data_IF_179556723676
#
_entry.id   IF_179556723676
#
_cell.length_a   1.000
_cell.length_b   1.000
_cell.length_c   1.000
_cell.angle_alpha   90.00
_cell.angle_beta   90.00
_cell.angle_gamma   90.00
#
_symmetry.space_group_name_H-M   'P 1'
#
loop_
_entity.id
_entity.type
_entity.pdbx_description
1 polymer ?
#
# COMPACT_ATOMS: atom_id res chain seq x y z
N UNK A 1 21.13 -16.58 -0.94
CA UNK A 1 20.13 -17.03 -2.18
C UNK A 1 19.87 -15.67 -2.65
N UNK A 2 20.22 -15.64 -4.04
CA UNK A 2 20.25 -14.76 -5.03
C UNK A 2 18.65 -14.53 -5.52
N UNK A 3 17.99 -13.59 -5.76
CA UNK A 3 16.97 -13.19 -6.56
C UNK A 3 16.63 -12.01 -7.20
N UNK A 4 15.74 -11.89 -8.10
CA UNK A 4 15.76 -10.52 -9.04
C UNK A 4 14.60 -9.60 -8.24
N UNK A 5 14.61 -8.46 -8.65
CA UNK A 5 13.10 -7.76 -8.37
C UNK A 5 12.20 -8.23 -8.99
N UNK A 6 11.98 -8.60 -9.78
CA UNK A 6 10.74 -8.96 -10.70
C UNK A 6 10.01 -10.13 -9.40
N UNK A 7 11.39 -11.29 -8.84
CA UNK A 7 10.52 -12.59 -8.34
C UNK A 7 10.40 -12.11 -6.94
N UNK A 8 10.81 -11.48 -6.28
CA UNK A 8 10.63 -10.76 -5.17
C UNK A 8 9.01 -9.71 -4.68
N UNK A 9 9.10 -9.28 -6.47
CA UNK A 9 7.87 -8.60 -6.83
C UNK A 9 6.21 -9.31 -6.47
N UNK A 10 6.65 -10.58 -7.15
CA UNK A 10 5.40 -11.32 -7.29
C UNK A 10 5.12 -12.29 -5.80
N UNK A 11 6.52 -12.59 -5.10
CA UNK A 11 6.28 -12.66 -3.81
C UNK A 11 5.36 -12.28 -2.63
N UNK A 12 5.87 -10.66 -2.41
CA UNK A 12 5.28 -9.49 -2.38
C UNK A 12 3.44 -9.59 -2.78
N UNK A 13 3.56 -9.73 -3.94
CA UNK A 13 1.90 -9.82 -4.25
C UNK A 13 1.18 -11.07 -3.75
N UNK A 14 1.75 -12.32 -3.65
CA UNK A 14 1.49 -13.65 -3.03
C UNK A 14 0.95 -13.27 -1.46
N UNK A 15 1.53 -12.25 -0.77
CA UNK A 15 1.20 -12.00 0.30
C UNK A 15 -0.09 -11.24 0.63
N UNK A 16 0.48 -10.09 -0.62
CA UNK A 16 -0.28 -9.51 -0.35
C UNK A 16 -2.22 -9.66 -0.51
N UNK A 17 -2.27 -10.96 -1.52
CA UNK A 17 -3.50 -11.31 -2.00
C UNK A 17 -3.69 -12.75 -0.93
N UNK A 18 -2.62 -12.35 0.14
CA UNK A 18 -3.58 -13.30 1.62
C UNK A 18 -3.00 -14.94 1.32
N UNK A 19 -1.37 -14.82 0.50
CA UNK A 19 -1.18 -16.45 0.44
C UNK A 19 -1.47 -17.16 -1.10
N UNK A 20 -2.06 -16.47 -1.87
CA UNK A 20 -2.76 -17.10 -3.40
C UNK A 20 -1.58 -16.96 -3.90
N UNK A 21 -1.02 -17.71 -4.90
CA UNK A 21 0.21 -17.12 -5.84
C UNK A 21 -0.71 -17.03 -7.36
N UNK A 22 -1.40 -16.59 -8.14
CA UNK A 22 -2.24 -16.12 -9.16
C UNK A 22 -3.52 -17.74 -8.50
N UNK A 23 -3.27 -18.45 -8.53
CA UNK A 23 -4.45 -19.76 -8.16
C UNK A 23 -4.29 -20.27 -7.52
N UNK A 24 -2.85 -20.85 -6.93
CA UNK A 24 -2.60 -21.70 -6.10
C UNK A 24 -2.72 -20.99 -4.54
N UNK A 25 -2.87 -21.72 -3.75
CA UNK A 25 -2.43 -21.48 -2.28
C UNK A 25 -1.07 -21.84 -2.05
N UNK A 26 -0.56 -20.72 -1.81
CA UNK A 26 0.70 -21.06 -1.05
C UNK A 26 0.72 -21.35 0.29
N UNK A 27 0.24 -20.56 0.67
CA UNK A 27 0.02 -20.11 2.38
C UNK A 27 -1.48 -19.93 2.70
N UNK A 28 -1.66 -20.30 3.86
CA UNK A 28 -2.61 -20.46 4.68
C UNK A 28 -3.10 -18.98 4.84
N UNK A 29 -4.03 -18.30 4.69
CA UNK A 29 -4.31 -16.52 5.14
C UNK A 29 -4.04 -16.35 6.45
N UNK A 30 -4.48 -17.25 7.36
CA UNK A 30 -4.25 -17.07 8.70
C UNK A 30 -2.69 -16.75 9.37
N UNK A 31 -1.67 -17.78 8.32
CA UNK A 31 -0.17 -17.35 8.45
C UNK A 31 0.42 -16.20 7.54
N UNK A 32 -0.46 -15.62 6.94
CA UNK A 32 0.09 -14.30 5.59
C UNK A 32 -0.40 -12.83 6.34
N UNK A 33 -1.72 -13.35 7.75
CA UNK A 33 -2.11 -12.42 8.02
C UNK A 33 -1.36 -12.21 9.79
N UNK A 34 -0.60 -12.73 10.18
CA UNK A 34 0.58 -12.74 11.19
C UNK A 34 1.69 -12.43 10.50
N UNK A 35 2.41 -12.71 9.81
CA UNK A 35 3.69 -12.66 9.09
C UNK A 35 3.37 -10.85 8.67
N UNK A 36 2.44 -10.64 7.68
CA UNK A 36 1.81 -8.87 7.83
C UNK A 36 2.15 -8.01 8.71
N UNK A 37 1.49 -8.45 9.58
CA UNK A 37 0.84 -7.70 11.20
C UNK A 37 2.89 -7.74 12.10
N UNK A 38 3.36 -8.78 11.90
CA UNK A 38 4.58 -9.13 12.23
C UNK A 38 5.50 -7.98 11.97
N UNK A 39 5.68 -7.98 10.26
CA UNK A 39 6.33 -6.71 9.52
C UNK A 39 5.59 -5.34 9.52
N UNK A 40 4.82 -5.32 9.95
CA UNK A 40 4.23 -3.90 10.19
C UNK A 40 5.31 -3.43 11.48
N UNK A 41 5.01 -3.92 13.00
CA UNK A 41 5.49 -3.46 13.89
C UNK A 41 6.80 -3.51 13.94
N UNK A 42 8.17 -4.58 13.12
CA UNK A 42 9.44 -5.16 13.40
C UNK A 42 9.97 -4.94 12.03
N UNK A 43 9.10 -4.73 10.95
CA UNK A 43 9.90 -4.69 9.39
C UNK A 43 11.68 -3.59 9.21
N UNK A 44 11.33 -2.75 9.72
CA UNK A 44 12.30 -1.95 9.65
C UNK A 44 13.06 -1.65 10.35
N UNK A 45 13.70 -2.54 11.03
CA UNK A 45 15.15 -2.30 12.21
C UNK A 45 14.73 -1.37 13.32
N UNK A 46 15.33 -0.54 13.62
CA UNK A 46 15.36 0.79 14.72
C UNK A 46 14.36 1.55 14.30
N UNK A 47 14.15 1.70 12.81
CA UNK A 47 13.01 2.35 12.23
C UNK A 47 11.64 2.05 12.25
N UNK A 48 11.35 1.16 12.76
CA UNK A 48 10.15 0.16 12.84
C UNK A 48 9.56 1.21 13.17
N UNK A 49 9.45 1.99 14.70
CA UNK A 49 8.59 3.03 15.02
C UNK A 49 7.36 4.03 14.10
N UNK A 50 8.73 4.78 13.11
CA UNK A 50 9.01 5.74 12.87
C UNK A 50 8.45 5.63 11.43
N UNK A 51 8.78 4.39 10.49
CA UNK A 51 8.03 3.65 9.39
C UNK A 51 6.41 3.63 9.37
N UNK A 52 5.97 2.56 10.75
CA UNK A 52 5.17 1.90 10.98
C UNK A 52 3.89 3.27 11.00
N UNK A 53 4.73 4.36 11.19
CA UNK A 53 3.47 6.07 11.90
C UNK A 53 3.30 6.66 10.52
N UNK A 54 4.06 6.44 9.54
CA UNK A 54 4.68 7.46 8.24
C UNK A 54 4.19 6.76 6.86
N UNK A 55 4.56 5.70 7.03
CA UNK A 55 4.63 4.76 5.76
C UNK A 55 3.75 3.56 5.67
N UNK A 56 3.08 3.39 4.50
CA UNK A 56 2.23 1.94 4.30
C UNK A 56 3.09 0.56 3.64
N UNK A 57 4.45 0.95 3.38
CA UNK A 57 5.23 0.16 2.89
C UNK A 57 5.96 -1.18 3.72
N UNK A 58 5.53 -2.02 3.32
CA UNK A 58 6.55 -2.93 4.29
C UNK A 58 8.25 -3.11 3.87
N UNK A 59 9.02 -3.56 4.68
CA UNK A 59 10.36 -3.49 4.24
C UNK A 59 10.88 -5.20 4.43
N UNK A 60 11.57 -6.14 3.92
CA UNK A 60 12.53 -7.07 3.88
C UNK A 60 13.71 -6.63 3.87
N UNK A 61 14.43 -6.27 5.28
CA UNK A 61 15.62 -6.34 5.59
C UNK A 61 16.60 -5.35 5.11
N UNK A 62 17.66 -5.44 5.11
CA UNK A 62 18.34 -3.96 4.95
C UNK A 62 18.88 -3.63 3.44
N UNK A 63 18.46 -4.38 2.58
CA UNK A 63 18.59 -3.68 1.13
C UNK A 63 17.26 -4.14 -0.17
N UNK A 64 16.29 -4.27 0.74
CA UNK A 64 14.99 -4.93 0.44
C UNK A 64 13.49 -3.89 0.29
N UNK A 65 12.99 -2.75 -0.15
CA UNK A 65 11.77 -2.83 0.48
C UNK A 65 10.65 -3.25 -0.67
N UNK A 66 9.79 -3.72 0.39
CA UNK A 66 8.22 -4.70 -0.12
C UNK A 66 7.13 -3.53 0.02
N UNK A 67 6.35 -2.95 -0.81
CA UNK A 67 5.39 -2.35 -0.72
C UNK A 67 4.17 -3.34 -0.94
N UNK A 68 3.58 -4.15 0.17
CA UNK A 68 2.64 -5.01 0.10
C UNK A 68 0.99 -4.16 1.22
N UNK A 69 0.96 -3.55 -0.19
CA UNK A 69 -0.02 -3.00 0.52
C UNK A 69 -1.31 -3.75 0.46
N UNK A 70 -1.81 -4.51 1.60
CA UNK A 70 -3.17 -5.59 1.41
C UNK A 70 -4.23 -5.19 0.52
N UNK A 71 -4.24 -6.54 -0.17
CA UNK A 71 -4.82 -6.37 -1.01
C UNK A 71 -5.32 -5.33 -2.25
N UNK A 72 -3.78 -4.51 -2.64
CA UNK A 72 -3.95 -3.97 -4.14
C UNK A 72 -2.05 -4.61 -4.86
N UNK A 73 -1.10 -4.46 -4.43
CA UNK A 73 -0.24 -5.07 -4.96
C UNK A 73 1.07 -5.51 -3.88
N UNK A 74 1.83 -5.95 -4.27
CA UNK A 74 3.28 -6.07 -3.71
C UNK A 74 4.14 -5.71 -4.81
N UNK A 75 5.19 -4.36 -4.29
CA UNK A 75 6.36 -3.76 -4.85
C UNK A 75 7.51 -4.09 -4.10
N UNK A 76 8.87 -4.50 -5.37
CA UNK A 76 10.13 -4.81 -4.52
C UNK A 76 10.70 -3.54 -5.17
N UNK A 77 11.54 -3.24 -3.84
CA UNK A 77 12.64 -1.71 -4.57
C UNK A 77 13.89 -2.15 -4.13
N UNK A 78 15.19 -1.87 -4.57
CA UNK A 78 16.42 -2.45 -4.57
C UNK A 78 17.02 -1.47 -5.20
N UNK A 79 18.21 -0.76 -4.25
CA UNK A 79 19.20 0.07 -4.06
C UNK A 79 20.10 -0.50 -3.51
N UNK A 80 21.49 -0.16 -4.08
CA UNK A 80 22.94 -0.42 -3.14
C UNK A 80 23.13 0.70 -2.07
N UNK A 81 22.37 1.82 -2.30
CA UNK A 81 22.96 2.70 -1.47
C UNK A 81 22.34 2.93 0.10
N UNK A 82 22.80 2.68 0.94
CA UNK A 82 22.03 2.46 2.17
C UNK A 82 22.15 3.79 3.11
N UNK A 83 21.26 3.80 4.56
CA UNK A 83 21.38 5.28 4.90
C UNK A 83 22.20 4.54 6.30
N UNK A 84 22.41 5.18 7.93
CA UNK A 84 23.03 4.88 8.76
C UNK A 84 22.25 3.97 9.50
N UNK A 85 20.63 3.52 9.18
CA UNK A 85 20.12 2.55 10.28
C UNK A 85 20.01 1.38 9.06
N UNK A 86 20.80 1.39 8.57
CA UNK A 86 20.86 0.00 7.37
C UNK A 86 19.81 -0.54 6.25
N UNK A 87 19.02 1.07 5.77
CA UNK A 87 17.80 0.98 4.96
C UNK A 87 18.51 1.33 3.73
N UNK A 88 17.30 1.02 2.68
CA UNK A 88 18.59 1.58 1.01
C UNK A 88 17.53 2.86 0.56
N UNK A 89 18.15 4.08 0.91
CA UNK A 89 17.82 5.30 0.77
C UNK A 89 16.79 5.36 -0.37
N UNK A 90 17.16 5.40 -1.43
CA UNK A 90 16.42 5.63 -2.87
C UNK A 90 14.94 4.44 -2.44
N UNK A 91 14.96 3.56 -1.35
CA UNK A 91 13.64 2.79 -1.50
C UNK A 91 12.80 3.64 -0.54
N UNK A 92 13.24 4.39 0.73
CA UNK A 92 12.74 4.99 1.56
C UNK A 92 12.09 6.02 1.13
N UNK A 93 13.22 7.13 0.56
CA UNK A 93 12.25 7.76 -0.52
C UNK A 93 11.06 7.67 -1.44
N UNK A 94 10.85 6.58 -2.24
CA UNK A 94 9.98 5.87 -3.68
C UNK A 94 9.09 6.03 -2.25
N UNK A 95 9.14 5.51 -1.21
CA UNK A 95 7.86 5.19 -0.32
C UNK A 95 7.32 6.09 0.42
N UNK A 96 8.16 7.51 0.67
CA UNK A 96 7.21 8.46 0.83
C UNK A 96 6.79 9.53 -0.18
N UNK A 97 7.33 9.60 -1.40
CA UNK A 97 6.67 10.20 -2.73
C UNK A 97 5.62 9.35 -2.78
N UNK A 98 5.31 7.73 -2.84
CA UNK A 98 4.37 6.98 -3.43
C UNK A 98 3.19 7.27 -2.19
N UNK A 99 2.99 7.85 -0.89
CA UNK A 99 1.99 7.67 -0.12
C UNK A 99 1.77 9.52 0.09
N UNK A 100 2.50 10.31 -0.29
CA UNK A 100 2.19 11.52 -0.93
C UNK A 100 0.83 11.68 -1.74
N UNK A 101 1.51 11.54 -2.89
CA UNK A 101 0.61 10.92 -4.16
C UNK A 101 -0.63 10.22 -4.00
N UNK A 102 -0.61 9.12 -3.75
CA UNK A 102 -1.56 8.18 -3.48
C UNK A 102 -2.33 7.45 -2.28
N UNK A 103 -3.05 7.33 -1.82
CA UNK A 103 -3.99 6.98 -0.75
C UNK A 103 -3.92 5.51 -0.12
N UNK A 104 -2.50 5.19 -0.13
CA UNK A 104 -2.39 3.59 0.09
C UNK A 104 -1.42 3.52 1.53
N UNK A 105 -1.66 4.82 2.21
CA UNK A 105 -1.76 4.89 4.03
C UNK A 105 -2.52 4.15 4.44
N UNK A 106 -2.68 3.35 5.55
CA UNK A 106 -3.51 2.11 5.93
C UNK A 106 -4.67 3.02 6.92
N UNK A 107 -4.27 4.25 6.94
CA UNK A 107 -5.26 5.25 8.14
C UNK A 107 -5.53 6.38 6.92
N UNK A 108 -5.59 5.91 6.00
CA UNK A 108 -5.95 7.01 5.01
C UNK A 108 -7.00 6.90 4.83
N UNK A 109 -8.18 8.39 4.69
CA UNK A 109 -9.53 8.25 4.23
C UNK A 109 -10.19 7.87 3.12
N UNK A 110 -10.54 7.10 2.79
CA UNK A 110 -11.44 6.77 1.88
C UNK A 110 -12.08 7.36 0.64
N UNK A 111 -12.50 8.03 1.36
CA UNK A 111 -13.65 8.67 1.46
C UNK A 111 -13.41 10.49 1.29
N UNK A 112 -13.19 10.78 2.07
CA UNK A 112 -12.26 12.28 2.42
C UNK A 112 -11.10 12.49 1.89
N UNK A 113 -10.30 11.77 1.26
CA UNK A 113 -8.99 12.04 0.60
C UNK A 113 -8.86 13.15 0.30
N UNK A 114 -7.95 14.21 0.87
CA UNK A 114 -7.02 15.32 0.93
C UNK A 114 -6.47 14.92 -0.62
N UNK A 115 -6.65 15.44 -2.04
CA UNK A 115 -5.77 15.86 -3.61
C UNK A 115 -5.03 14.46 -3.59
N UNK A 116 -5.34 13.06 -2.90
CA UNK A 116 -4.59 11.93 -3.55
C UNK A 116 -5.27 11.57 -4.34
N UNK A 117 -4.28 10.51 -5.13
CA UNK A 117 -5.12 9.60 -6.37
C UNK A 117 -5.62 8.46 -6.00
N UNK A 118 -6.65 7.43 -6.24
CA UNK A 118 -6.94 6.47 -5.75
C UNK A 118 -7.03 5.56 -7.22
N UNK A 119 -5.96 4.63 -6.98
CA UNK A 119 -6.07 4.15 -8.41
C UNK A 119 -7.27 2.79 -8.79
N UNK A 120 -7.95 2.62 -7.13
CA UNK A 120 -8.60 1.10 -7.16
C UNK A 120 -10.11 2.31 -8.21
N UNK A 121 -10.25 3.41 -7.74
CA UNK A 121 -11.48 3.91 -8.63
C UNK A 121 -11.51 4.80 -10.11
N UNK A 122 -12.29 4.47 -11.15
CA UNK A 122 -11.86 4.57 -12.06
C UNK A 122 -12.10 6.43 -12.54
N UNK A 123 -11.45 6.89 -12.58
CA UNK A 123 -11.59 8.34 -12.98
C UNK A 123 -12.54 9.00 -13.79
N UNK A 124 -13.48 8.69 -14.17
CA UNK A 124 -14.45 9.16 -14.86
C UNK A 124 -15.68 8.55 -14.01
N UNK A 125 -15.68 7.56 -13.63
CA UNK A 125 -16.85 6.85 -12.76
C UNK A 125 -17.14 7.49 -11.41
N UNK A 126 -16.20 8.06 -10.99
CA UNK A 126 -16.41 8.65 -9.25
C UNK A 126 -17.17 10.16 -9.59
N UNK A 127 -16.61 11.34 -10.84
CA UNK A 127 -17.08 12.06 -11.30
C UNK A 127 -18.41 12.28 -11.41
N UNK A 128 -18.90 11.31 -12.31
CA UNK A 128 -20.32 10.44 -12.94
C UNK A 128 -21.42 10.28 -11.85
N UNK A 129 -20.92 9.99 -10.97
CA UNK A 129 -21.82 9.39 -9.97
C UNK A 129 -21.72 10.19 -8.29
N UNK A 130 -20.94 11.45 -8.32
CA UNK A 130 -21.20 12.40 -7.48
C UNK A 130 -21.74 13.44 -7.84
N UNK A 131 -21.71 13.36 -9.75
CA UNK A 131 -22.67 14.28 -9.77
C UNK A 131 -24.32 14.20 -10.24
N UNK A 132 -24.36 12.99 -10.53
CA UNK A 132 -25.71 11.78 -10.46
C UNK A 132 -26.55 12.16 -8.90
N UNK A 133 -25.72 11.88 -7.84
CA UNK A 133 -26.19 11.44 -6.35
C UNK A 133 -26.44 13.34 -6.19
N UNK A 134 -25.39 14.07 -6.65
CA UNK A 134 -25.79 15.34 -6.42
C UNK A 134 -27.23 15.91 -6.66
N UNK A 135 -27.65 15.27 -8.30
CA UNK A 135 -28.27 15.80 -9.10
C UNK A 135 -30.03 15.01 -8.09
N UNK A 136 -29.71 13.71 -8.07
CA UNK A 136 -30.90 13.04 -7.02
C UNK A 136 -31.25 13.62 -5.86
N UNK A 137 -30.40 14.01 -4.99
CA UNK A 137 -30.60 14.94 -3.68
C UNK A 137 -31.17 16.45 -4.11
N UNK A 138 -30.97 16.92 -5.28
CA UNK A 138 -31.47 18.14 -5.17
C UNK A 138 -32.87 17.76 -6.08
N UNK A 139 -33.15 16.71 -6.58
CA UNK A 139 -34.84 16.68 -7.32
C UNK A 139 -35.36 16.10 -5.96
N UNK A 140 -34.32 15.03 -4.71
CA UNK A 140 -35.45 15.13 -3.82
C UNK A 140 -36.01 15.91 -2.68
N UNK A 141 -34.99 17.37 -3.03
CA UNK A 141 -35.00 18.42 -2.34
C UNK A 141 -34.46 18.37 -0.87
N UNK A 142 -33.64 17.46 -0.80
CA UNK A 142 -32.91 17.29 0.61
C UNK A 142 -31.34 17.90 0.09
N UNK A 143 -32.00 19.30 1.19
CA UNK A 143 -30.59 20.31 1.35
C UNK A 143 -29.66 19.77 2.15
N UNK A 144 -29.54 18.88 2.72
CA UNK A 144 -28.38 18.30 3.78
C UNK A 144 -27.60 17.22 2.81
N UNK A 145 -27.70 16.81 1.75
CA UNK A 145 -26.92 15.97 0.87
C UNK A 145 -25.82 16.79 -0.08
N UNK A 146 -25.65 17.98 0.12
CA UNK A 146 -25.12 19.21 -0.44
C UNK A 146 -22.93 19.01 0.25
#
# INVERSE_FOLDING_TARGET
METTCEAMSVIAATLANGGICYTEEVFRPEVVRDVLSIMHSCGTYDYSGQFAFSRPCQVWGQRWHDVGHTNVMGIFTWSPPLDQLGNSVRGVQFCEELVSVFNFHRYDNLKHASNKKDPRKHRYETKGLSIVNLLFSAAGGDVTAA
#
